data_IF_629433902875
#
_entry.id   IF_629433902875
#
_cell.length_a   1.000
_cell.length_b   1.000
_cell.length_c   1.000
_cell.angle_alpha   90.00
_cell.angle_beta   90.00
_cell.angle_gamma   90.00
#
_symmetry.space_group_name_H-M   'P 1'
#
loop_
_entity.id
_entity.type
_entity.pdbx_description
1 polymer ?
#
# COMPACT_ATOMS: atom_id res chain seq x y z
N UNK A 1 3.48 4.77 20.43
CA UNK A 1 3.52 5.08 19.29
C UNK A 1 4.13 4.23 18.39
N UNK A 2 5.32 4.67 17.76
CA UNK A 2 6.38 4.65 17.22
C UNK A 2 7.03 2.62 17.45
N UNK A 3 6.81 2.72 18.97
CA UNK A 3 7.30 1.55 19.43
C UNK A 3 6.19 0.30 19.01
N UNK A 4 4.73 0.87 19.38
CA UNK A 4 4.26 -0.42 19.00
C UNK A 4 4.21 -0.57 17.65
N UNK A 5 4.07 0.50 16.33
CA UNK A 5 4.29 0.58 15.23
C UNK A 5 5.41 -0.66 14.37
N UNK A 6 6.10 -0.25 15.44
CA UNK A 6 7.32 -1.55 15.10
C UNK A 6 7.69 -2.67 15.37
N UNK A 7 6.61 -3.17 16.33
CA UNK A 7 6.21 -4.10 17.08
C UNK A 7 5.60 -4.69 16.47
N UNK A 8 4.38 -4.27 15.33
CA UNK A 8 3.69 -4.71 15.06
C UNK A 8 4.38 -5.22 13.02
N UNK A 9 4.77 -4.48 12.84
CA UNK A 9 5.79 -4.46 11.45
C UNK A 9 6.57 -5.62 11.67
N UNK A 10 7.06 -6.23 12.86
CA UNK A 10 8.49 -7.35 13.41
C UNK A 10 7.00 -8.84 13.37
N UNK A 11 5.80 -8.53 14.21
CA UNK A 11 5.42 -9.89 14.98
C UNK A 11 3.96 -9.94 14.21
N UNK A 12 3.08 -8.82 13.76
CA UNK A 12 1.64 -9.15 13.25
C UNK A 12 1.53 -8.24 11.82
N UNK A 13 2.60 -9.36 10.83
CA UNK A 13 2.12 -8.46 9.75
C UNK A 13 1.02 -9.11 8.38
N UNK A 14 0.46 -8.13 7.71
CA UNK A 14 -0.70 -9.10 7.00
C UNK A 14 -1.22 -8.87 5.70
N UNK A 15 -1.60 -9.53 5.45
CA UNK A 15 -1.70 -8.52 3.59
C UNK A 15 -3.69 -8.27 3.40
N UNK A 16 -3.29 -7.51 2.58
CA UNK A 16 -4.78 -6.74 1.98
C UNK A 16 -4.71 -6.53 1.04
N UNK A 17 -5.76 -7.48 0.49
CA UNK A 17 -5.96 -7.63 -1.17
C UNK A 17 -6.88 -6.34 -1.72
N UNK A 18 -6.89 -5.65 -2.56
CA UNK A 18 -7.57 -4.61 -3.30
C UNK A 18 -7.65 -4.88 -4.55
N UNK A 19 -8.55 -4.21 -4.89
CA UNK A 19 -8.27 -3.70 -6.48
C UNK A 19 -7.75 -2.60 -6.68
N UNK A 20 -7.23 -2.28 -6.12
CA UNK A 20 -6.71 -0.64 -6.72
C UNK A 20 -6.35 0.17 -5.39
N UNK A 21 -6.11 1.60 -5.34
CA UNK A 21 -6.20 2.75 -4.43
C UNK A 21 -6.10 4.37 -5.01
N UNK A 22 -6.69 4.57 -4.16
CA UNK A 22 -6.95 6.04 -4.46
C UNK A 22 -5.74 7.34 -3.85
N UNK A 23 -5.08 8.29 -4.61
CA UNK A 23 -4.46 9.17 -3.83
C UNK A 23 -4.73 10.72 -4.34
N UNK A 24 -4.36 11.60 -3.67
CA UNK A 24 -4.54 13.05 -4.33
C UNK A 24 -3.28 13.37 -4.64
N UNK A 25 -3.27 14.56 -5.08
CA UNK A 25 -1.88 15.14 -5.18
C UNK A 25 -2.22 16.59 -4.11
N UNK A 26 -1.14 17.73 -4.49
CA UNK A 26 -1.13 18.48 -3.57
C UNK A 26 -3.13 19.72 -3.99
N UNK A 27 -3.19 19.31 -4.93
CA UNK A 27 -4.09 20.05 -5.50
C UNK A 27 -5.90 19.63 -5.25
N UNK A 28 -5.31 18.38 -4.97
CA UNK A 28 -6.60 18.00 -4.01
C UNK A 28 -7.42 17.38 -5.27
N UNK A 29 -6.63 16.78 -6.60
CA UNK A 29 -6.82 16.15 -7.47
C UNK A 29 -6.67 14.55 -6.99
N UNK A 30 -8.04 13.87 -7.36
CA UNK A 30 -7.80 12.25 -7.05
C UNK A 30 -7.45 11.52 -8.13
N UNK A 31 -6.39 10.09 -7.99
CA UNK A 31 -5.86 9.24 -9.18
C UNK A 31 -6.43 8.04 -8.48
N UNK A 32 -6.80 7.18 -9.39
CA UNK A 32 -7.16 5.92 -8.94
C UNK A 32 -5.76 5.08 -9.11
N UNK A 33 -5.40 3.77 -8.98
CA UNK A 33 -4.49 2.73 -9.31
C UNK A 33 -4.65 1.55 -9.80
N UNK A 34 -4.31 0.96 -10.03
CA UNK A 34 -4.56 -0.29 -10.49
C UNK A 34 -3.65 -0.94 -10.55
N UNK A 35 -2.98 -2.37 -10.69
CA UNK A 35 -1.92 -3.53 -11.44
C UNK A 35 -2.84 -3.17 -13.20
N UNK A 36 -1.58 -3.33 -13.90
CA UNK A 36 -1.85 -3.46 -15.31
C UNK A 36 -2.01 -4.77 -15.61
N UNK A 37 -1.58 -5.53 -14.94
CA UNK A 37 -1.58 -7.67 -15.32
C UNK A 37 -2.01 -8.51 -14.49
N UNK A 38 -2.58 -7.72 -13.83
CA UNK A 38 -3.53 -8.81 -12.60
C UNK A 38 -4.86 -7.78 -11.90
N UNK A 39 -5.98 -8.28 -11.59
CA UNK A 39 -7.41 -7.67 -11.29
C UNK A 39 -6.89 -7.33 -9.65
N UNK A 40 -6.30 -7.91 -8.96
CA UNK A 40 -6.22 -7.78 -7.67
C UNK A 40 -4.10 -6.99 -7.38
N UNK A 41 -4.51 -6.38 -6.39
CA UNK A 41 -3.00 -5.85 -5.91
C UNK A 41 -2.88 -6.45 -4.16
N UNK A 42 -1.78 -6.80 -3.94
CA UNK A 42 -1.18 -7.25 -2.47
C UNK A 42 -1.00 -6.26 -2.13
N UNK A 43 -1.61 -5.47 -0.81
CA UNK A 43 -0.64 -4.11 0.24
C UNK A 43 -0.12 -5.18 1.44
N UNK A 44 0.86 -5.03 1.50
CA UNK A 44 1.51 -5.45 2.74
C UNK A 44 1.35 -4.42 4.13
N UNK A 45 0.76 -4.99 5.13
CA UNK A 45 -0.03 -4.49 6.34
C UNK A 45 0.51 -5.04 7.23
N UNK A 46 0.25 -4.24 8.35
CA UNK A 46 0.54 -5.20 10.12
C UNK A 46 -0.63 -5.22 11.07
N UNK A 47 -1.47 -5.27 12.11
CA UNK A 47 -1.96 -5.28 12.90
C UNK A 47 -1.47 -4.88 13.84
N UNK A 48 -2.77 -4.41 14.84
CA UNK A 48 -3.09 -4.15 16.37
C UNK A 48 -3.82 -4.02 17.03
N UNK A 49 -3.86 -4.67 18.45
CA UNK A 49 -5.27 -4.57 19.24
C UNK A 49 -4.70 -3.42 20.02
N UNK A 50 -6.50 -2.60 20.14
CA UNK A 50 -6.44 -1.03 20.93
C UNK A 50 -7.51 -0.89 21.16
N UNK A 51 -7.72 -1.20 22.81
CA UNK A 51 -9.27 -1.12 23.07
C UNK A 51 -10.13 -2.06 22.50
N UNK A 52 -9.64 -3.56 22.73
CA UNK A 52 -10.42 -4.39 22.50
C UNK A 52 -10.96 -4.55 20.36
N UNK A 53 -10.00 -3.88 19.80
CA UNK A 53 -10.05 -3.75 18.50
C UNK A 53 -9.34 -3.82 17.72
N UNK A 54 -9.49 -4.56 17.01
CA UNK A 54 -8.08 -5.29 16.05
C UNK A 54 -8.31 -3.81 14.80
N UNK A 55 -6.79 -3.43 14.78
CA UNK A 55 -6.47 -2.27 13.66
C UNK A 55 -5.84 -2.69 12.71
N UNK A 56 -5.85 -2.38 11.81
CA UNK A 56 -4.96 -2.29 10.61
C UNK A 56 -4.39 -1.18 10.23
N UNK A 57 -3.06 -1.42 9.97
CA UNK A 57 -2.22 -0.39 9.38
C UNK A 57 -1.56 -0.43 7.73
N UNK A 58 -1.50 0.17 6.16
CA UNK A 58 -1.04 -0.94 5.37
C UNK A 58 0.47 0.24 5.20
N UNK A 59 1.52 -0.68 5.27
CA UNK A 59 2.62 -0.24 5.64
C UNK A 59 3.13 0.32 3.58
N UNK A 60 3.50 1.84 3.95
CA UNK A 60 4.05 2.76 2.91
C UNK A 60 5.81 2.62 2.41
N UNK A 61 5.88 2.84 1.35
CA UNK A 61 6.95 3.11 0.73
C UNK A 61 7.78 3.86 0.10
N UNK A 62 8.78 4.52 -0.67
CA UNK A 62 8.91 5.68 -1.22
C UNK A 62 7.96 5.13 -2.69
N UNK A 63 7.48 6.50 -3.31
CA UNK A 63 6.90 6.07 -4.65
C UNK A 63 7.69 5.97 -5.37
N UNK A 64 7.14 4.76 -6.70
CA UNK A 64 7.93 4.45 -7.97
C UNK A 64 7.48 5.61 -8.88
N UNK A 65 8.04 5.69 -9.41
CA UNK A 65 7.97 6.65 -11.04
C UNK A 65 6.42 6.75 -11.60
N UNK A 66 5.47 5.45 -11.26
CA UNK A 66 4.08 5.47 -11.56
C UNK A 66 3.46 6.23 -10.53
N UNK A 67 3.71 6.56 -9.36
CA UNK A 67 3.09 7.48 -8.04
C UNK A 67 3.49 8.75 -7.72
N UNK A 68 4.98 8.69 -8.13
CA UNK A 68 5.17 10.04 -7.88
C UNK A 68 5.02 11.15 -8.09
N UNK A 69 4.79 11.15 -9.76
CA UNK A 69 3.86 12.42 -10.06
C UNK A 69 2.44 13.10 -9.05
N UNK A 70 2.18 11.92 -8.55
CA UNK A 70 1.23 12.24 -7.67
C UNK A 70 1.46 12.81 -6.20
N UNK A 71 2.16 11.78 -5.39
CA UNK A 71 2.21 11.80 -4.23
C UNK A 71 3.66 10.85 -3.84
N UNK A 72 4.27 11.52 -2.86
CA UNK A 72 5.48 10.98 -2.71
C UNK A 72 5.42 9.27 -1.85
N UNK A 73 4.27 9.11 -1.17
CA UNK A 73 4.47 7.84 -0.76
C UNK A 73 3.56 6.16 -1.70
N UNK A 74 4.17 5.23 -1.40
CA UNK A 74 2.39 4.51 -1.94
C UNK A 74 2.63 3.50 -0.81
N UNK A 75 1.82 2.59 -1.39
CA UNK A 75 1.40 1.29 -0.19
C UNK A 75 2.47 0.45 -0.87
N UNK A 76 3.05 0.11 -0.18
CA UNK A 76 4.21 -1.23 -0.03
C UNK A 76 3.00 -2.34 -1.36
N UNK A 77 3.48 -2.79 -2.11
CA UNK A 77 2.61 -3.88 -3.19
C UNK A 77 3.62 -4.56 -3.08
N UNK A 78 3.10 -6.10 -2.71
CA UNK A 78 3.77 -7.39 -2.63
C UNK A 78 3.56 -8.15 -3.95
N UNK A 79 4.62 -8.74 -4.73
CA UNK A 79 3.93 -10.05 -5.53
C UNK A 79 4.01 -11.30 -4.82
N UNK A 80 3.08 -11.95 -5.85
CA UNK A 80 2.36 -13.09 -5.41
C UNK A 80 3.50 -14.25 -4.62
N UNK A 81 4.70 -14.23 -5.36
CA UNK A 81 6.12 -15.24 -4.61
C UNK A 81 6.63 -14.45 -3.73
N UNK A 82 6.01 -13.32 -2.79
CA UNK A 82 6.56 -12.64 -1.58
C UNK A 82 5.55 -12.49 -0.42
N UNK A 83 4.34 -13.29 -0.66
CA UNK A 83 3.22 -12.71 0.28
C UNK A 83 3.20 -14.01 1.37
N UNK A 84 4.18 -15.29 1.01
CA UNK A 84 4.55 -16.02 2.26
C UNK A 84 5.11 -15.80 2.99
N UNK A 85 6.60 -14.94 2.28
CA UNK A 85 8.05 -14.11 2.96
C UNK A 85 7.15 -13.09 3.86
N UNK A 86 6.62 -12.01 3.54
CA UNK A 86 6.15 -11.25 4.46
C UNK A 86 5.38 -11.34 5.46
N UNK A 87 4.80 -12.35 5.30
CA UNK A 87 4.02 -12.93 6.69
C UNK A 87 4.39 -14.08 7.89
N UNK A 88 5.69 -14.44 7.20
CA UNK A 88 5.88 -15.79 7.93
C UNK A 88 7.90 -15.38 8.24
N UNK A 89 8.12 -14.84 7.32
CA UNK A 89 9.91 -14.69 7.73
C UNK A 89 9.98 -13.42 8.47
N UNK A 90 10.35 -13.15 9.22
CA UNK A 90 10.46 -11.62 10.03
C UNK A 90 12.09 -11.81 9.54
N UNK A 91 12.82 -12.65 8.65
CA UNK A 91 13.78 -12.24 8.44
C UNK A 91 13.79 -11.41 7.06
N UNK A 92 13.00 -11.89 6.09
CA UNK A 92 12.13 -10.87 5.23
C UNK A 92 12.27 -9.51 5.47
N UNK A 93 11.77 -9.11 5.97
CA UNK A 93 11.24 -7.90 6.67
C UNK A 93 11.66 -6.76 6.08
N UNK A 94 12.87 -6.83 6.25
CA UNK A 94 13.24 -5.35 6.17
C UNK A 94 14.27 -5.04 4.58
N UNK A 95 14.14 -6.19 3.92
CA UNK A 95 14.51 -6.24 2.62
C UNK A 95 12.85 -6.02 2.03
N UNK A 96 11.90 -6.22 2.38
CA UNK A 96 10.93 -6.62 2.00
C UNK A 96 9.96 -4.86 1.95
N UNK A 97 10.36 -4.32 3.26
CA UNK A 97 9.64 -2.72 3.34
C UNK A 97 10.72 -1.77 2.43
N UNK A 98 11.62 -2.35 1.48
CA UNK A 98 12.32 -1.77 0.77
C UNK A 98 12.57 -1.97 -0.70
N UNK A 99 12.25 -2.40 -0.93
CA UNK A 99 11.29 -2.78 -2.35
C UNK A 99 10.85 -1.66 -2.99
N UNK A 100 11.02 -1.68 -4.75
CA UNK A 100 10.02 -1.03 -5.24
C UNK A 100 9.32 -1.38 -5.93
N UNK A 101 7.97 -1.21 -5.75
CA UNK A 101 6.80 -2.06 -6.26
C UNK A 101 6.79 -1.17 -7.65
N UNK A 102 5.78 -2.51 -8.06
CA UNK A 102 5.52 -3.04 -9.78
C UNK A 102 5.19 -1.26 -10.04
N UNK A 103 5.19 -1.32 -11.08
CA UNK A 103 4.29 0.65 -11.68
C UNK A 103 2.87 0.21 -12.03
N UNK A 104 2.40 0.60 -11.94
CA UNK A 104 0.69 0.89 -11.79
C UNK A 104 0.35 1.67 -12.56
N UNK A 105 -0.91 1.42 -13.15
CA UNK A 105 -1.91 1.97 -13.80
C UNK A 105 -2.24 3.14 -13.23
N UNK A 106 -1.94 4.47 -13.97
CA UNK A 106 -3.00 5.45 -12.94
C UNK A 106 -3.89 6.02 -13.70
N UNK A 107 -4.94 6.82 -13.44
CA UNK A 107 -6.06 7.69 -13.79
C UNK A 107 -6.69 8.59 -13.25
N UNK A 108 -7.04 9.78 -13.93
CA UNK A 108 -7.27 10.65 -13.02
C UNK A 108 -8.74 10.79 -12.67
N UNK A 109 -9.16 10.37 -11.77
CA UNK A 109 -10.65 10.63 -11.59
C UNK A 109 -10.91 11.89 -11.37
N UNK A 110 -11.82 12.52 -12.75
CA UNK A 110 -12.38 13.84 -12.62
C UNK A 110 -14.17 13.63 -12.01
N UNK A 111 -14.55 14.79 -11.42
CA UNK A 111 -15.75 14.98 -11.08
C UNK A 111 -17.13 14.68 -12.59
N UNK A 112 -17.67 14.24 -12.34
CA UNK A 112 -18.57 14.41 -13.82
C UNK A 112 -19.37 15.13 -14.43
N UNK A 113 -19.43 15.51 -14.64
CA UNK A 113 -19.90 16.74 -14.81
C UNK A 113 -19.93 17.00 -15.13
N UNK A 114 -20.10 17.78 -15.55
CA UNK A 114 -20.31 18.93 -15.05
C UNK A 114 -20.45 19.07 -16.72
N UNK A 115 -20.68 19.08 -17.17
CA UNK A 115 -21.10 19.98 -18.21
C UNK A 115 -21.93 20.09 -18.52
N UNK A 116 -21.86 20.59 -18.22
CA UNK A 116 -23.28 21.69 -18.66
C UNK A 116 -22.91 22.42 -19.09
#
# INVERSE_FOLDING_TARGET
ERRTFQDSVQHRRCIIPAKGFYEWNKSKEKFSYERKDAPVLFMAGCYNWYEDQERFVIITTEANSSVAPVHNRMPLILEPEELKDWVLDDGATEYLLHKTPVLLKARAEYEQMRLF
#
